data_IF_644503258987
#
_entry.id   IF_644503258987
#
_cell.length_a   1.000
_cell.length_b   1.000
_cell.length_c   1.000
_cell.angle_alpha   90.00
_cell.angle_beta   90.00
_cell.angle_gamma   90.00
#
_symmetry.space_group_name_H-M   'P 1'
#
loop_
_entity.id
_entity.type
_entity.pdbx_description
1 polymer ?
#
# COMPACT_ATOMS: atom_id res chain seq x y z
N UNK A 1 27.30 -7.84 3.05
CA UNK A 1 26.61 -7.48 4.72
C UNK A 1 25.89 -7.72 4.09
N UNK A 2 24.83 -8.87 4.86
CA UNK A 2 23.61 -8.44 4.46
C UNK A 2 22.63 -7.41 5.44
N UNK A 3 21.95 -6.62 5.00
CA UNK A 3 21.42 -5.46 5.56
C UNK A 3 20.24 -5.80 6.29
N UNK A 4 20.79 -5.51 7.50
CA UNK A 4 19.32 -6.17 8.49
C UNK A 4 17.79 -5.44 7.61
N UNK A 5 17.11 -6.09 7.52
CA UNK A 5 15.82 -5.75 6.81
C UNK A 5 14.62 -5.67 8.34
N UNK A 6 14.86 -5.80 9.25
CA UNK A 6 14.41 -5.80 10.32
C UNK A 6 14.46 -4.75 11.35
N UNK A 7 14.14 -3.55 10.79
CA UNK A 7 13.99 -2.37 11.49
C UNK A 7 12.62 -2.37 12.35
N UNK A 8 11.88 -3.28 12.10
CA UNK A 8 10.48 -3.56 12.61
C UNK A 8 10.25 -4.32 13.04
N UNK A 9 9.56 -4.87 14.70
CA UNK A 9 8.62 -5.72 14.75
C UNK A 9 7.83 -6.73 12.95
N UNK A 10 7.00 -7.38 13.37
CA UNK A 10 5.76 -7.94 11.93
C UNK A 10 4.83 -7.73 12.86
N UNK A 11 4.16 -6.16 13.21
CA UNK A 11 2.98 -6.73 13.53
C UNK A 11 1.71 -6.89 12.41
N UNK A 12 0.48 -7.45 12.61
CA UNK A 12 -0.55 -7.76 12.01
C UNK A 12 -1.12 -6.62 11.56
N UNK A 13 -0.42 -5.25 11.77
CA UNK A 13 -0.70 -3.53 11.37
C UNK A 13 -0.16 -2.88 11.71
N UNK A 14 0.02 -1.92 11.20
CA UNK A 14 1.12 -0.64 11.22
C UNK A 14 0.01 -0.11 12.41
N UNK A 15 -1.09 0.05 12.63
CA UNK A 15 -1.29 0.40 13.97
C UNK A 15 -1.26 -0.29 15.23
N UNK A 16 -0.75 -0.87 15.27
CA UNK A 16 -1.01 -2.38 16.76
C UNK A 16 0.80 -2.43 17.01
N UNK A 17 1.55 -1.46 16.22
CA UNK A 17 3.00 -0.96 16.66
C UNK A 17 2.64 -0.36 17.97
N UNK A 18 3.40 -0.23 18.94
CA UNK A 18 3.58 0.36 19.86
C UNK A 18 4.30 1.97 19.69
N UNK A 19 4.25 3.40 20.40
CA UNK A 19 4.69 4.39 19.70
C UNK A 19 6.09 3.96 19.85
N UNK A 20 6.83 3.17 21.36
CA UNK A 20 8.35 2.66 21.25
C UNK A 20 8.95 2.30 20.42
N UNK A 21 7.90 1.01 19.56
CA UNK A 21 8.51 0.39 18.70
C UNK A 21 8.46 1.26 17.12
N UNK A 22 7.68 2.12 16.86
CA UNK A 22 7.55 3.44 15.51
C UNK A 22 8.99 3.92 16.09
N UNK A 23 9.24 4.77 17.25
CA UNK A 23 10.34 5.20 17.24
C UNK A 23 11.26 4.77 17.72
N UNK A 24 12.05 3.42 18.03
CA UNK A 24 13.41 2.70 17.47
C UNK A 24 13.56 1.97 16.15
N UNK A 25 12.63 2.23 15.42
CA UNK A 25 12.41 2.15 13.84
C UNK A 25 13.27 3.46 13.63
N UNK A 26 12.98 4.49 13.94
CA UNK A 26 12.96 6.22 13.62
C UNK A 26 14.21 6.10 13.92
N UNK A 27 14.91 5.62 15.07
CA UNK A 27 16.20 5.98 15.90
C UNK A 27 17.09 5.14 14.74
N UNK A 28 16.82 3.70 14.35
CA UNK A 28 17.87 3.14 13.64
C UNK A 28 17.59 3.62 12.23
N UNK A 29 16.56 4.36 11.46
CA UNK A 29 16.98 5.31 10.68
C UNK A 29 17.99 6.11 10.43
N UNK A 30 17.92 7.28 11.47
CA UNK A 30 18.38 8.50 11.96
C UNK A 30 19.65 7.57 12.47
N UNK A 31 20.57 6.90 12.76
CA UNK A 31 21.24 6.49 12.94
C UNK A 31 22.40 5.64 11.49
N UNK A 32 21.37 5.33 10.68
CA UNK A 32 21.86 5.00 9.75
C UNK A 32 21.88 5.41 8.65
N UNK A 33 21.40 7.19 8.22
CA UNK A 33 20.89 7.67 7.03
C UNK A 33 21.18 9.43 7.72
N UNK A 34 21.44 9.15 9.11
CA UNK A 34 21.98 11.06 9.38
C UNK A 34 20.46 11.55 8.75
N UNK A 35 19.47 11.31 9.34
CA UNK A 35 18.49 11.77 8.79
C UNK A 35 17.94 12.56 10.01
N UNK A 36 17.72 14.00 10.08
CA UNK A 36 17.27 14.99 11.26
C UNK A 36 15.88 14.48 10.95
N UNK A 37 15.70 14.07 12.65
CA UNK A 37 14.34 13.69 12.55
C UNK A 37 14.04 14.81 13.54
N UNK A 38 14.01 15.92 13.90
CA UNK A 38 13.49 16.88 14.79
C UNK A 38 12.40 17.87 13.83
N UNK A 39 12.69 17.44 12.63
CA UNK A 39 11.39 18.39 11.90
C UNK A 39 10.57 16.95 11.29
N UNK A 40 8.79 17.81 12.10
CA UNK A 40 8.14 17.30 11.55
C UNK A 40 7.64 16.14 10.20
N UNK A 41 7.88 17.11 9.56
CA UNK A 41 7.50 16.32 7.91
C UNK A 41 8.40 15.37 7.71
N UNK A 42 9.80 15.40 8.24
CA UNK A 42 11.01 14.23 7.32
C UNK A 42 10.52 13.09 8.93
N UNK A 43 10.31 13.30 9.90
CA UNK A 43 9.67 12.58 11.04
C UNK A 43 8.68 11.33 9.92
N UNK A 44 7.50 11.95 9.47
CA UNK A 44 6.68 11.72 8.80
C UNK A 44 6.84 10.67 7.90
N UNK A 45 7.81 11.76 6.92
CA UNK A 45 7.81 11.07 5.57
C UNK A 45 8.81 9.54 6.02
N UNK A 46 9.70 9.31 6.71
CA UNK A 46 10.13 8.39 7.27
C UNK A 46 8.97 7.21 8.34
N UNK A 47 7.90 7.74 8.81
CA UNK A 47 7.25 6.75 8.89
C UNK A 47 6.17 6.18 7.74
N UNK A 48 5.97 6.92 7.00
CA UNK A 48 5.27 6.66 5.62
C UNK A 48 6.10 5.27 5.10
N UNK A 49 7.24 6.14 4.77
CA UNK A 49 8.40 4.78 3.93
C UNK A 49 8.17 3.49 5.05
N UNK A 50 8.35 3.65 6.57
CA UNK A 50 8.76 2.57 7.62
C UNK A 50 7.09 1.55 7.00
N UNK A 51 6.06 2.10 7.01
CA UNK A 51 4.53 1.90 6.84
C UNK A 51 4.82 0.99 5.63
N UNK A 52 4.77 2.01 4.77
CA UNK A 52 5.14 1.16 3.30
C UNK A 52 6.02 0.08 3.16
N UNK A 53 7.39 -0.08 3.51
CA UNK A 53 7.94 -1.01 3.68
C UNK A 53 7.72 -2.17 4.12
N UNK A 54 7.18 -2.10 5.80
CA UNK A 54 6.28 -3.24 6.45
C UNK A 54 5.58 -4.08 5.49
N UNK A 55 4.69 -3.33 4.90
CA UNK A 55 3.31 -3.50 4.07
C UNK A 55 3.92 -4.52 2.41
N UNK A 56 5.04 -3.65 2.00
CA UNK A 56 5.62 -4.44 0.74
C UNK A 56 6.48 -6.24 1.58
N UNK A 57 6.84 -6.36 2.58
CA UNK A 57 7.55 -7.35 3.38
C UNK A 57 6.74 -8.12 3.70
N UNK A 58 5.69 -7.91 4.00
CA UNK A 58 4.30 -8.94 4.22
C UNK A 58 4.20 -9.41 3.10
N UNK A 59 3.67 -8.84 1.89
CA UNK A 59 2.86 -9.02 0.72
C UNK A 59 3.98 -10.16 0.18
N UNK A 60 5.43 -10.13 -0.20
CA UNK A 60 6.29 -11.24 0.15
C UNK A 60 6.21 -12.42 0.58
N UNK A 61 5.92 -11.92 1.82
CA UNK A 61 6.08 -13.21 3.06
C UNK A 61 4.48 -14.29 2.80
N UNK A 62 3.87 -13.15 2.10
CA UNK A 62 2.42 -13.64 1.70
C UNK A 62 2.63 -14.90 0.23
N UNK A 63 3.50 -14.00 -0.63
CA UNK A 63 3.16 -14.59 -1.61
C UNK A 63 4.63 -15.89 -1.33
N UNK A 64 5.22 -16.08 -0.32
CA UNK A 64 5.95 -17.34 -0.06
C UNK A 64 5.28 -18.47 0.70
N UNK A 65 4.44 -18.12 1.09
CA UNK A 65 3.33 -18.72 1.83
C UNK A 65 2.24 -19.40 0.78
N UNK A 66 1.99 -18.51 -0.19
CA UNK A 66 1.18 -19.28 -1.04
C UNK A 66 1.69 -19.95 -2.35
N UNK A 67 3.47 -19.79 -2.28
CA UNK A 67 3.73 -20.59 -3.40
C UNK A 67 3.71 -22.31 -2.92
N UNK A 68 3.73 -22.69 -1.55
CA UNK A 68 3.66 -23.97 -0.86
C UNK A 68 2.52 -24.54 -1.69
N UNK A 69 2.54 -25.69 -1.54
CA UNK A 69 1.27 -26.76 -2.14
C UNK A 69 0.09 -26.77 -1.00
N UNK A 70 0.93 -27.10 -0.18
CA UNK A 70 0.13 -27.26 1.62
C UNK A 70 0.73 -26.66 2.58
N UNK A 71 -0.39 -26.67 3.83
CA UNK A 71 -0.25 -25.81 5.02
C UNK A 71 0.92 -26.32 5.98
N UNK A 72 1.46 -27.77 5.63
CA UNK A 72 2.75 -28.51 6.13
C UNK A 72 4.01 -27.99 5.74
N UNK A 73 3.97 -27.51 4.45
CA UNK A 73 4.95 -27.49 3.31
C UNK A 73 5.24 -25.52 4.05
N UNK A 74 3.80 -24.81 3.71
CA UNK A 74 4.30 -23.39 3.93
C UNK A 74 4.81 -23.42 5.17
N UNK A 75 4.42 -24.18 6.15
CA UNK A 75 5.48 -23.47 7.88
C UNK A 75 6.88 -24.43 7.98
N UNK A 76 7.17 -24.88 6.78
CA UNK A 76 8.53 -25.56 6.78
C UNK A 76 9.87 -24.79 5.84
N UNK A 77 8.88 -23.35 5.37
CA UNK A 77 9.80 -22.73 4.79
C UNK A 77 10.41 -21.79 5.61
N UNK A 78 12.04 -21.44 5.28
CA UNK A 78 12.87 -21.05 6.05
C UNK A 78 12.89 -19.45 5.60
N UNK A 79 12.68 -18.47 6.50
CA UNK A 79 12.33 -16.93 5.83
C UNK A 79 13.59 -16.59 6.91
N UNK A 80 14.56 -16.34 6.38
CA UNK A 80 16.05 -16.11 7.15
C UNK A 80 15.85 -14.91 8.30
N UNK A 81 15.14 -14.04 7.44
CA UNK A 81 15.10 -12.47 8.73
C UNK A 81 13.62 -12.94 9.18
N UNK A 82 13.05 -13.88 9.69
CA UNK A 82 12.06 -14.47 10.83
C UNK A 82 12.61 -15.68 11.54
N UNK A 83 12.54 -15.49 12.83
CA UNK A 83 12.10 -16.66 13.40
C UNK A 83 10.83 -17.83 13.17
N UNK A 84 11.18 -19.01 13.31
CA UNK A 84 10.32 -19.86 12.94
C UNK A 84 8.85 -19.70 13.97
N UNK A 85 8.80 -19.46 14.98
CA UNK A 85 7.87 -18.77 16.10
C UNK A 85 6.95 -17.71 15.23
N UNK A 86 7.59 -16.71 14.43
CA UNK A 86 7.06 -15.58 13.76
C UNK A 86 6.15 -15.54 12.94
N UNK A 87 7.40 -17.03 11.89
CA UNK A 87 6.87 -17.15 10.48
C UNK A 87 5.27 -18.57 10.85
N UNK A 88 5.31 -18.83 12.03
CA UNK A 88 3.93 -19.97 11.90
C UNK A 88 3.18 -19.04 12.96
N UNK A 89 3.40 -18.03 13.48
CA UNK A 89 2.00 -17.03 13.43
C UNK A 89 1.70 -16.47 12.23
N UNK A 90 2.21 -16.46 11.82
CA UNK A 90 1.56 -15.38 9.95
C UNK A 90 0.99 -16.35 9.26
N UNK A 91 1.90 -17.52 9.33
CA UNK A 91 0.55 -19.07 8.77
C UNK A 91 -0.88 -19.28 9.35
N UNK A 92 -0.63 -19.37 10.56
CA UNK A 92 -1.72 -19.39 11.37
C UNK A 92 -2.78 -18.31 11.12
N UNK A 93 -2.34 -17.04 10.88
CA UNK A 93 -3.36 -15.84 10.64
C UNK A 93 -3.54 -16.16 9.36
N UNK A 94 -3.06 -16.43 8.51
CA UNK A 94 -3.31 -16.85 6.52
C UNK A 94 -4.70 -18.15 6.84
N UNK A 95 -4.24 -18.99 7.51
CA UNK A 95 -4.97 -19.84 7.43
C UNK A 95 -6.38 -19.93 7.98
N UNK A 96 -6.54 -18.76 9.03
CA UNK A 96 -7.43 -18.87 9.97
C UNK A 96 -8.40 -18.19 8.98
N UNK A 97 -9.79 -19.14 9.10
CA UNK A 97 -10.70 -19.19 8.35
C UNK A 97 -11.51 -17.76 8.06
N UNK A 98 -11.76 -17.25 9.26
CA UNK A 98 -12.41 -15.49 9.19
C UNK A 98 -11.29 -14.56 8.43
N UNK A 99 -10.07 -14.96 8.50
CA UNK A 99 -9.16 -14.03 7.97
C UNK A 99 -9.57 -14.20 6.27
N UNK A 100 -9.34 -15.69 5.75
CA UNK A 100 -9.52 -16.21 4.57
C UNK A 100 -11.01 -15.60 4.36
N UNK A 101 -12.00 -15.59 4.48
CA UNK A 101 -13.69 -14.84 4.24
C UNK A 101 -13.60 -13.48 4.52
N UNK A 102 -12.68 -12.94 4.95
CA UNK A 102 -12.82 -11.32 4.85
C UNK A 102 -11.64 -10.99 3.35
N UNK A 103 -10.69 -11.54 3.13
CA UNK A 103 -10.11 -11.59 2.17
C UNK A 103 -10.66 -11.94 0.57
N UNK A 104 -11.26 -13.03 0.53
CA UNK A 104 -12.15 -13.55 -0.80
C UNK A 104 -13.16 -12.05 -0.94
N UNK A 105 -13.82 -11.51 0.14
CA UNK A 105 -14.90 -10.73 0.50
C UNK A 105 -14.08 -9.28 -0.61
N UNK A 106 -12.90 -9.29 0.05
CA UNK A 106 -12.20 -7.98 -0.36
C UNK A 106 -11.83 -8.06 -1.56
N UNK A 107 -11.19 -9.40 -2.35
CA UNK A 107 -10.98 -9.69 -3.72
C UNK A 107 -11.97 -9.83 -4.78
N UNK A 108 -13.54 -9.89 -4.41
CA UNK A 108 -14.73 -9.90 -4.85
C UNK A 108 -14.96 -8.45 -4.84
N UNK A 109 -14.85 -7.37 -3.98
CA UNK A 109 -15.21 -5.57 -4.36
C UNK A 109 -14.00 -5.46 -4.67
N UNK A 110 -13.05 -5.62 -4.94
CA UNK A 110 -11.84 -5.61 -6.31
C UNK A 110 -12.35 -5.56 -7.43
N UNK A 111 -13.02 -6.64 -7.74
CA UNK A 111 -13.48 -6.98 -9.03
C UNK A 111 -14.67 -6.14 -9.66
N UNK A 112 -15.48 -5.22 -8.50
CA UNK A 112 -16.47 -4.56 -8.47
C UNK A 112 -16.13 -3.02 -8.98
N UNK A 113 -14.72 -2.63 -9.05
CA UNK A 113 -14.00 -1.57 -9.88
C UNK A 113 -14.31 -1.44 -10.97
N UNK A 114 -14.97 -0.66 -11.81
CA UNK A 114 -15.56 -0.02 -12.57
C UNK A 114 -14.41 0.56 -13.87
N UNK A 115 -13.88 1.41 -13.23
CA UNK A 115 -12.75 2.13 -14.15
C UNK A 115 -11.74 2.58 -12.50
N UNK A 116 -10.42 2.73 -13.26
CA UNK A 116 -9.56 3.18 -12.23
C UNK A 116 -9.22 4.82 -12.87
N UNK A 117 -8.90 5.81 -12.76
CA UNK A 117 -8.64 7.12 -13.21
C UNK A 117 -6.82 7.25 -13.41
N UNK A 118 -6.58 8.24 -14.14
CA UNK A 118 -4.86 8.67 -13.85
C UNK A 118 -4.75 9.23 -13.16
N UNK A 119 -5.64 10.21 -11.82
CA UNK A 119 -4.62 11.32 -11.39
C UNK A 119 -4.20 10.14 -9.89
N UNK A 120 -3.67 9.26 -9.87
CA UNK A 120 -2.90 8.78 -8.89
C UNK A 120 -3.55 8.88 -7.65
N UNK A 121 -3.35 9.84 -6.24
CA UNK A 121 -3.65 9.85 -5.47
C UNK A 121 -4.16 11.05 -5.25
N UNK A 122 -3.90 11.90 -6.00
CA UNK A 122 -4.67 13.33 -6.40
C UNK A 122 -6.41 13.15 -5.62
N UNK A 123 -6.76 13.99 -5.29
CA UNK A 123 -8.17 13.68 -4.86
C UNK A 123 -8.66 14.94 -5.79
N UNK A 124 -10.07 13.87 -6.32
CA UNK A 124 -11.20 14.51 -7.15
C UNK A 124 -11.04 16.14 -6.90
N UNK A 125 -11.39 16.86 -5.94
CA UNK A 125 -11.52 17.83 -5.52
C UNK A 125 -10.66 19.03 -5.83
N UNK A 126 -9.09 18.48 -5.45
CA UNK A 126 -8.21 19.15 -5.73
C UNK A 126 -7.96 19.29 -7.50
N UNK A 127 -7.93 18.23 -7.82
CA UNK A 127 -7.77 17.93 -9.72
C UNK A 127 -8.96 19.17 -9.98
N UNK A 128 -10.42 18.78 -10.16
CA UNK A 128 -11.31 19.61 -10.29
C UNK A 128 -10.79 21.19 -10.14
N UNK A 129 -10.39 21.60 -8.97
CA UNK A 129 -10.13 22.94 -9.15
C UNK A 129 -8.61 23.25 -9.31
N UNK A 130 -8.14 22.25 -9.94
CA UNK A 130 -6.63 22.33 -10.71
C UNK A 130 -6.91 22.74 -12.11
N UNK A 131 -8.18 22.08 -12.54
CA UNK A 131 -8.51 22.20 -14.01
C UNK A 131 -9.18 23.32 -14.61
N UNK A 132 -10.28 23.57 -13.10
CA UNK A 132 -11.24 25.04 -13.65
C UNK A 132 -9.57 25.92 -13.13
N UNK A 133 -8.83 26.30 -13.08
CA UNK A 133 -8.09 27.43 -12.77
C UNK A 133 -6.83 27.72 -13.75
N UNK A 134 -6.71 26.55 -14.79
CA UNK A 134 -6.28 26.84 -15.88
C UNK A 134 -7.35 27.15 -17.10
N UNK A 135 -8.54 27.32 -16.54
CA UNK A 135 -9.39 28.18 -17.77
C UNK A 135 -9.53 29.14 -17.68
N UNK A 136 -9.57 29.97 -18.75
CA UNK A 136 -9.08 31.52 -19.20
C UNK A 136 -10.39 32.28 -17.89
N UNK A 137 -11.85 31.94 -17.92
CA UNK A 137 -12.35 32.63 -16.96
C UNK A 137 -12.47 31.53 -15.49
N UNK A 138 -11.61 30.61 -15.49
CA UNK A 138 -11.36 30.06 -13.92
C UNK A 138 -12.92 28.99 -13.89
N UNK A 139 -13.19 29.28 -14.59
CA UNK A 139 -14.55 28.45 -14.63
C UNK A 139 -14.61 26.60 -13.86
N UNK A 140 -15.24 26.47 -13.21
CA UNK A 140 -15.55 25.00 -13.19
C UNK A 140 -16.06 23.92 -14.26
N UNK A 141 -14.52 22.31 -14.54
CA UNK A 141 -15.03 21.95 -15.45
C UNK A 141 -16.43 21.22 -15.26
N UNK A 142 -16.89 20.64 -16.29
CA UNK A 142 -18.29 20.63 -16.20
C UNK A 142 -17.65 18.60 -16.40
N UNK A 143 -19.07 17.52 -15.62
CA UNK A 143 -18.44 16.79 -15.27
C UNK A 143 -17.84 15.59 -16.53
N UNK A 144 -18.34 15.71 -17.48
CA UNK A 144 -18.00 15.06 -18.77
C UNK A 144 -16.64 15.56 -18.80
N UNK A 145 -16.20 16.95 -18.98
CA UNK A 145 -14.99 17.16 -19.35
C UNK A 145 -14.05 16.46 -18.67
N UNK A 146 -14.44 16.85 -17.34
CA UNK A 146 -13.81 16.35 -15.91
C UNK A 146 -13.84 14.74 -15.83
N UNK A 147 -14.44 14.01 -16.43
CA UNK A 147 -14.61 12.63 -16.18
C UNK A 147 -13.44 12.38 -17.34
N UNK A 148 -13.32 12.75 -18.61
CA UNK A 148 -12.54 12.90 -19.85
C UNK A 148 -11.12 13.00 -19.42
N UNK A 149 -10.43 14.25 -18.96
CA UNK A 149 -9.29 14.69 -18.02
C UNK A 149 -9.02 13.49 -17.13
N UNK A 150 -9.44 12.59 -16.17
CA UNK A 150 -9.23 11.86 -15.08
C UNK A 150 -9.21 10.18 -15.66
N UNK A 151 -10.20 10.20 -17.03
CA UNK A 151 -10.03 8.29 -17.44
C UNK A 151 -9.61 8.52 -18.87
N UNK A 152 -9.10 9.61 -19.43
CA UNK A 152 -8.55 9.38 -20.73
C UNK A 152 -6.65 10.25 -20.78
N UNK A 153 -6.02 9.98 -21.40
CA UNK A 153 -4.97 10.16 -21.57
C UNK A 153 -4.61 10.08 -23.46
N UNK A 154 -3.78 10.74 -23.82
CA UNK A 154 -3.53 10.92 -25.39
C UNK A 154 -2.40 9.18 -25.50
N UNK A 155 -1.33 9.03 -24.77
CA UNK A 155 -0.60 8.03 -24.41
C UNK A 155 -1.35 6.68 -24.69
N UNK A 156 -2.53 6.75 -23.63
CA UNK A 156 -2.74 5.47 -23.00
C UNK A 156 -4.34 5.19 -23.41
N UNK A 157 -5.16 6.04 -23.91
CA UNK A 157 -6.47 5.94 -24.15
C UNK A 157 -7.31 5.93 -23.29
N UNK A 158 -8.71 5.01 -23.08
CA UNK A 158 -9.22 5.35 -21.40
C UNK A 158 -8.69 4.33 -20.72
N UNK A 159 -8.84 4.71 -19.39
CA UNK A 159 -8.28 3.78 -18.22
C UNK A 159 -9.36 2.50 -17.76
N UNK A 160 -10.34 2.31 -19.08
CA UNK A 160 -10.91 1.25 -18.58
C UNK A 160 -11.90 1.36 -20.05
N UNK A 161 -11.96 -0.01 -20.62
CA UNK A 161 -13.71 -0.37 -21.83
C UNK A 161 -14.19 0.39 -21.27
N UNK A 162 -14.98 0.30 -19.83
CA UNK A 162 -15.71 0.56 -18.90
C UNK A 162 -15.81 2.07 -19.32
N UNK A 163 -14.91 2.96 -18.77
CA UNK A 163 -14.74 4.43 -18.40
C UNK A 163 -14.86 5.09 -20.23
N UNK A 164 -14.94 4.28 -21.20
CA UNK A 164 -15.09 4.58 -22.90
C UNK A 164 -16.46 5.02 -23.06
N UNK A 165 -17.23 3.39 -22.40
CA UNK A 165 -18.45 2.87 -22.77
C UNK A 165 -19.86 4.35 -21.85
N UNK A 166 -18.92 4.44 -20.98
CA UNK A 166 -19.96 4.99 -20.15
C UNK A 166 -19.59 6.38 -20.34
N UNK A 167 -18.78 7.31 -21.06
CA UNK A 167 -18.68 8.50 -21.64
C UNK A 167 -19.74 9.00 -22.36
#
# INVERSE_FOLDING_TARGET
MEIARNFLLLPNKWKELTREDKDAALIRCHERFEINLDEHYVKDSCKDILKNRSRQWRYKLKQLFESAHSEEEARKIEVPELTPENWNRLCDMWINPHHKKRFDINKVNRTKLKSNHFMGSKEFVAARAEMGGTKPERVEPDRIEFYKHTHYTSEKGWSSLQAETHY
#
